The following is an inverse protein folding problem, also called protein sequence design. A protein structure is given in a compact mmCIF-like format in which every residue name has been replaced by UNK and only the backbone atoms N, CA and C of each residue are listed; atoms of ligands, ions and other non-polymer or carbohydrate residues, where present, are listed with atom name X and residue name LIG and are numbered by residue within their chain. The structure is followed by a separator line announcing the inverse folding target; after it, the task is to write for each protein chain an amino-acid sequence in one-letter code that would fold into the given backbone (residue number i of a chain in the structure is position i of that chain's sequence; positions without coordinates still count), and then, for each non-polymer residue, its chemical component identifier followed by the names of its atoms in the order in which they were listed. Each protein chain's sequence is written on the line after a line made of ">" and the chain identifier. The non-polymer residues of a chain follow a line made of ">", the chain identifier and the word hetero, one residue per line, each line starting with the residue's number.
data_IF_804220884017
#
_entry.id   IF_804220884017
#
_cell.length_a   1.000
_cell.length_b   1.000
_cell.length_c   1.000
_cell.angle_alpha   90.00
_cell.angle_beta   90.00
_cell.angle_gamma   90.00
#
_symmetry.space_group_name_H-M   'P 1'
#
loop_
_entity.id
_entity.type
_entity.pdbx_description
1 polymer ?
#
# COMPACT_ATOMS: atom_id res chain seq x y z
N UNK A 1 24.24 -2.17 -44.74
CA UNK A 1 24.13 -3.37 -44.16
C UNK A 1 23.72 -3.21 -42.49
N UNK A 2 23.28 -3.51 -42.40
CA UNK A 2 22.66 -3.37 -40.66
C UNK A 2 22.51 -4.86 -40.01
N UNK A 3 23.29 -5.98 -39.33
CA UNK A 3 23.28 -7.31 -38.74
C UNK A 3 22.48 -6.70 -37.75
N UNK A 4 20.93 -7.09 -37.44
CA UNK A 4 19.95 -7.80 -36.45
C UNK A 4 20.52 -8.72 -35.74
N UNK A 5 21.08 -8.12 -34.61
CA UNK A 5 21.26 -9.33 -33.58
C UNK A 5 20.21 -9.52 -32.98
N UNK A 6 19.64 -10.89 -33.59
CA UNK A 6 19.12 -11.40 -32.27
C UNK A 6 19.38 -11.88 -30.76
N UNK A 7 18.98 -10.96 -29.79
CA UNK A 7 18.69 -11.30 -28.85
C UNK A 7 18.19 -12.98 -28.59
N UNK A 8 19.57 -13.25 -28.23
CA UNK A 8 19.66 -15.24 -27.62
C UNK A 8 18.74 -15.05 -26.15
N UNK A 9 17.57 -15.67 -25.98
CA UNK A 9 16.81 -16.04 -24.78
C UNK A 9 17.85 -16.49 -23.88
N UNK A 10 17.81 -16.49 -22.65
CA UNK A 10 18.25 -17.07 -21.41
C UNK A 10 18.11 -18.55 -21.74
N UNK A 11 19.79 -19.23 -21.65
CA UNK A 11 19.04 -21.14 -22.39
C UNK A 11 18.80 -21.37 -21.09
N UNK A 12 17.75 -22.63 -21.35
CA UNK A 12 16.83 -23.27 -19.98
C UNK A 12 18.50 -24.41 -19.82
N UNK A 13 18.09 -24.87 -18.44
CA UNK A 13 18.60 -25.46 -18.37
C UNK A 13 18.58 -27.32 -19.45
N UNK A 14 19.60 -28.01 -19.69
CA UNK A 14 19.50 -28.85 -20.59
C UNK A 14 18.67 -30.05 -19.89
N UNK A 15 17.88 -30.25 -20.64
CA UNK A 15 16.37 -31.51 -19.72
C UNK A 15 15.27 -30.94 -19.03
N UNK A 16 14.88 -29.45 -19.84
CA UNK A 16 13.73 -29.14 -19.29
C UNK A 16 12.88 -28.67 -20.55
N UNK A 17 12.23 -29.63 -20.80
CA UNK A 17 10.82 -29.16 -22.07
C UNK A 17 10.09 -28.97 -21.67
N UNK A 18 9.35 -27.48 -21.88
CA UNK A 18 8.61 -27.04 -21.62
C UNK A 18 7.48 -26.99 -22.26
N UNK A 19 6.31 -27.90 -22.65
CA UNK A 19 5.59 -27.81 -23.42
C UNK A 19 4.32 -26.90 -23.66
N UNK A 20 4.28 -25.51 -24.77
CA UNK A 20 3.03 -24.79 -24.45
C UNK A 20 1.93 -25.69 -24.43
N UNK A 21 0.97 -24.81 -23.46
CA UNK A 21 -0.82 -25.03 -24.03
C UNK A 21 -1.12 -25.50 -24.84
N UNK A 22 -1.74 -26.09 -25.36
CA UNK A 22 -2.41 -26.87 -26.48
C UNK A 22 -2.92 -25.03 -26.88
N UNK A 23 -2.75 -24.45 -27.97
CA UNK A 23 -2.89 -23.11 -28.81
C UNK A 23 -2.43 -21.58 -28.54
N UNK A 24 -1.29 -21.85 -27.25
CA UNK A 24 -0.24 -20.80 -27.24
C UNK A 24 1.18 -21.19 -27.88
N UNK A 25 1.15 -20.11 -29.14
CA UNK A 25 2.71 -20.27 -29.60
C UNK A 25 3.91 -19.76 -28.74
N UNK A 26 5.21 -20.34 -28.64
CA UNK A 26 5.82 -20.06 -27.56
C UNK A 26 6.22 -18.59 -27.67
N UNK A 27 6.47 -17.45 -28.01
CA UNK A 27 6.27 -16.41 -28.11
C UNK A 27 5.12 -15.61 -27.15
N UNK A 28 4.46 -16.31 -26.79
CA UNK A 28 2.76 -15.56 -26.19
C UNK A 28 3.20 -15.92 -24.46
N UNK A 29 4.03 -16.90 -24.15
CA UNK A 29 4.59 -17.06 -22.77
C UNK A 29 5.37 -16.57 -21.80
N UNK A 30 6.31 -15.56 -22.67
CA UNK A 30 6.88 -14.23 -22.21
C UNK A 30 6.57 -13.22 -23.00
N UNK A 31 5.90 -12.58 -22.88
CA UNK A 31 5.37 -10.99 -24.19
C UNK A 31 6.40 -9.62 -23.62
N UNK A 32 8.03 -10.26 -23.99
CA UNK A 32 8.74 -9.14 -24.15
C UNK A 32 8.24 -7.58 -23.61
N UNK A 33 8.70 -6.97 -22.46
CA UNK A 33 8.29 -5.17 -22.11
C UNK A 33 7.98 -4.35 -23.48
N UNK A 34 9.22 -4.49 -24.70
CA UNK A 34 8.33 -3.85 -25.59
C UNK A 34 7.03 -3.99 -26.45
N UNK A 35 6.93 -5.39 -26.49
CA UNK A 35 5.68 -5.66 -26.89
C UNK A 35 4.79 -5.24 -25.90
N UNK A 36 4.67 -5.68 -25.03
CA UNK A 36 3.35 -4.88 -23.87
C UNK A 36 3.31 -3.66 -24.38
N UNK A 37 4.40 -3.04 -23.95
CA UNK A 37 4.27 -1.50 -24.25
C UNK A 37 3.60 -0.86 -25.51
N UNK A 38 4.40 -1.55 -26.50
CA UNK A 38 3.07 -1.27 -27.61
C UNK A 38 1.90 -1.67 -27.81
N UNK A 39 1.85 -2.70 -27.16
CA UNK A 39 0.10 -3.08 -26.73
C UNK A 39 -0.35 -2.48 -26.37
N UNK A 40 -0.06 -1.96 -24.82
CA UNK A 40 -0.59 -1.09 -24.16
C UNK A 40 -0.64 0.58 -24.50
N UNK A 41 0.31 1.42 -25.77
CA UNK A 41 0.30 2.33 -26.69
C UNK A 41 -1.20 2.14 -27.71
N UNK A 42 -1.42 1.18 -28.11
CA UNK A 42 -2.57 1.01 -28.99
C UNK A 42 -3.72 0.77 -28.30
N UNK A 43 -3.77 1.17 -27.02
CA UNK A 43 -5.00 1.03 -26.66
C UNK A 43 -5.62 1.74 -26.27
N UNK A 44 -6.46 2.42 -26.91
CA UNK A 44 -7.58 4.08 -27.07
C UNK A 44 -8.32 4.33 -25.88
N UNK A 45 -7.69 5.46 -25.15
CA UNK A 45 -8.33 5.86 -24.36
C UNK A 45 -9.77 6.65 -24.65
N UNK A 46 -10.97 5.26 -24.49
CA UNK A 46 -12.29 5.94 -24.65
C UNK A 46 -12.75 7.16 -23.67
N UNK A 47 -13.39 8.02 -24.28
CA UNK A 47 -14.04 9.65 -23.69
C UNK A 47 -14.63 8.94 -22.43
N UNK A 48 -15.15 7.72 -22.42
CA UNK A 48 -15.98 7.25 -21.10
C UNK A 48 -15.07 6.44 -19.86
N UNK A 49 -14.19 6.48 -19.78
CA UNK A 49 -13.27 7.05 -18.94
C UNK A 49 -12.92 8.02 -18.17
N UNK A 50 -13.61 9.13 -18.58
CA UNK A 50 -13.50 10.40 -17.68
C UNK A 50 -14.13 10.25 -16.13
N UNK A 51 -14.78 9.07 -16.19
CA UNK A 51 -15.45 8.84 -14.75
C UNK A 51 -13.97 7.93 -13.76
N UNK A 52 -13.06 7.66 -14.72
CA UNK A 52 -12.00 6.80 -13.94
C UNK A 52 -10.87 7.44 -13.64
N UNK A 53 -11.05 8.59 -13.13
CA UNK A 53 -9.86 9.11 -12.56
C UNK A 53 -9.67 8.93 -10.88
N UNK A 54 -10.80 7.94 -10.44
CA UNK A 54 -10.58 7.51 -9.28
C UNK A 54 -10.15 6.26 -9.19
N UNK A 55 -8.85 6.35 -8.49
CA UNK A 55 -7.96 4.99 -8.03
C UNK A 55 -7.95 4.42 -6.82
N UNK A 56 -7.95 3.56 -6.46
CA UNK A 56 -8.41 2.42 -6.77
C UNK A 56 -10.35 2.79 -6.97
N UNK A 57 -10.95 1.84 -8.54
CA UNK A 57 -12.03 2.29 -9.45
C UNK A 57 -13.33 1.94 -8.01
N UNK A 58 -14.60 3.02 -8.25
CA UNK A 58 -15.30 2.80 -7.27
C UNK A 58 -16.73 1.88 -8.06
N UNK A 59 -17.47 1.49 -7.38
CA UNK A 59 -18.36 0.65 -7.61
C UNK A 59 -19.68 1.56 -8.73
N UNK A 60 -19.70 2.58 -7.94
CA UNK A 60 -20.84 3.19 -8.66
C UNK A 60 -20.38 4.53 -8.58
N UNK A 61 -20.36 6.01 -9.26
CA UNK A 61 -20.04 7.46 -9.57
C UNK A 61 -21.26 8.04 -10.27
N UNK A 62 -22.20 8.77 -10.05
CA UNK A 62 -23.28 9.52 -10.74
C UNK A 62 -23.40 11.10 -10.23
N UNK A 63 -23.79 11.36 -11.75
CA UNK A 63 -23.97 13.00 -11.22
C UNK A 63 -25.14 13.04 -10.36
N UNK A 64 -24.97 13.93 -9.50
CA UNK A 64 -25.87 14.43 -8.04
C UNK A 64 -26.87 15.61 -8.65
N UNK A 65 -27.89 14.58 -8.72
CA UNK A 65 -29.16 15.92 -9.58
C UNK A 65 -29.51 16.75 -8.83
N UNK A 66 -29.71 18.02 -9.06
CA UNK A 66 -29.93 18.89 -8.60
C UNK A 66 -29.23 20.04 -7.83
N UNK A 67 -27.95 19.52 -7.62
CA UNK A 67 -26.36 20.10 -7.25
C UNK A 67 -25.57 20.53 -8.32
N UNK A 68 -24.84 21.53 -7.87
CA UNK A 68 -23.69 22.16 -8.95
C UNK A 68 -22.44 21.44 -8.55
N UNK A 69 -21.61 21.20 -9.23
CA UNK A 69 -19.94 21.44 -8.60
C UNK A 69 -19.57 22.70 -8.30
N UNK A 70 -18.34 22.71 -8.02
CA UNK A 70 -17.68 23.56 -6.98
C UNK A 70 -15.92 23.86 -7.35
N UNK A 71 -15.60 24.76 -6.43
CA UNK A 71 -14.20 24.51 -6.51
C UNK A 71 -13.21 25.11 -5.35
N UNK A 72 -12.38 24.08 -4.77
CA UNK A 72 -11.61 24.29 -3.34
C UNK A 72 -10.50 24.92 -3.95
N UNK A 73 -10.06 26.29 -3.42
CA UNK A 73 -9.17 27.17 -3.82
C UNK A 73 -7.58 26.47 -2.38
N UNK A 74 -7.80 27.29 -1.42
CA UNK A 74 -6.46 26.52 -0.48
C UNK A 74 -7.55 26.60 0.74
N UNK A 75 -8.72 26.38 1.13
CA UNK A 75 -9.21 26.41 2.65
C UNK A 75 -10.63 25.30 2.91
N UNK A 76 -10.46 24.51 3.83
CA UNK A 76 -11.97 23.83 3.73
C UNK A 76 -11.97 23.76 5.51
N UNK A 77 -13.42 23.72 5.59
CA UNK A 77 -13.83 23.58 7.01
C UNK A 77 -13.68 22.05 7.11
N UNK A 78 -13.81 21.14 8.36
CA UNK A 78 -13.62 19.71 8.42
C UNK A 78 -14.57 19.64 9.60
N UNK A 79 -15.67 18.74 9.39
CA UNK A 79 -16.23 18.35 10.65
C UNK A 79 -16.34 16.94 10.73
N UNK A 80 -17.10 16.33 11.94
CA UNK A 80 -16.57 14.81 11.79
C UNK A 80 -17.45 14.49 13.19
N UNK A 81 -18.22 13.01 13.10
CA UNK A 81 -18.80 12.50 14.09
C UNK A 81 -17.78 12.31 15.37
N UNK A 82 -18.22 12.37 16.31
CA UNK A 82 -16.56 12.26 17.08
C UNK A 82 -15.83 10.87 17.04
N UNK A 83 -16.78 9.90 16.85
CA UNK A 83 -16.05 8.26 16.93
C UNK A 83 -14.85 7.80 15.12
N UNK A 84 -15.09 9.38 14.85
CA UNK A 84 -14.11 9.63 13.50
C UNK A 84 -12.55 9.98 13.36
N UNK A 85 -12.78 10.43 14.68
CA UNK A 85 -11.64 11.48 14.82
C UNK A 85 -9.97 11.65 14.80
N UNK A 86 -9.90 10.03 14.98
CA UNK A 86 -8.19 9.42 14.00
C UNK A 86 -8.52 9.71 12.48
N UNK A 87 -9.28 9.52 11.71
CA UNK A 87 -9.86 9.45 10.10
C UNK A 87 -9.60 10.79 10.02
N UNK A 88 -10.21 11.89 10.48
CA UNK A 88 -10.60 13.03 10.64
C UNK A 88 -9.18 14.11 10.52
N UNK A 89 -8.15 13.80 11.45
CA UNK A 89 -7.04 13.77 11.90
C UNK A 89 -5.79 13.36 10.65
N UNK A 90 -6.10 12.40 10.16
CA UNK A 90 -5.39 11.66 9.12
C UNK A 90 -5.72 12.34 7.72
N UNK A 91 -6.99 12.53 7.69
CA UNK A 91 -7.71 13.28 6.41
C UNK A 91 -6.86 14.58 6.25
N UNK A 92 -7.04 15.81 7.96
CA UNK A 92 -6.43 17.03 8.23
C UNK A 92 -5.36 16.79 7.41
N UNK A 93 -3.98 16.01 7.83
CA UNK A 93 -2.52 16.26 7.89
C UNK A 93 -2.93 15.36 6.45
N UNK A 94 -3.03 14.75 5.92
CA UNK A 94 -3.04 14.23 3.75
C UNK A 94 -3.46 15.88 3.28
N UNK A 95 -4.21 16.05 3.40
CA UNK A 95 -5.19 17.49 2.21
C UNK A 95 -3.87 18.40 2.83
N UNK A 96 -3.76 18.65 3.71
CA UNK A 96 -2.05 19.48 4.12
C UNK A 96 -0.89 19.33 3.29
N UNK A 97 -0.33 18.18 3.80
CA UNK A 97 1.00 17.77 3.22
C UNK A 97 0.85 17.54 1.77
N UNK A 98 -0.41 16.87 1.05
CA UNK A 98 -0.26 16.54 -0.37
C UNK A 98 -0.50 17.39 -1.37
N UNK A 99 -1.85 18.08 -0.64
CA UNK A 99 -2.83 19.19 -1.52
C UNK A 99 -2.47 20.36 -1.46
N UNK A 100 -1.96 20.56 0.07
CA UNK A 100 -1.43 22.30 0.40
C UNK A 100 -2.78 22.85 0.73
N UNK A 101 -3.65 22.17 1.31
CA UNK A 101 -5.19 22.53 2.12
C UNK A 101 -5.24 22.87 3.29
N UNK A 102 -5.13 23.91 3.91
CA UNK A 102 -5.60 24.72 4.97
C UNK A 102 -6.84 24.07 5.69
N UNK A 103 -7.12 23.11 6.63
CA UNK A 103 -8.32 23.23 7.50
C UNK A 103 -8.53 24.07 8.31
N UNK A 104 -9.67 24.82 8.12
CA UNK A 104 -9.94 26.06 8.89
C UNK A 104 -11.71 25.71 9.68
N UNK A 105 -11.58 26.98 10.95
CA UNK A 105 -12.74 26.85 11.29
C UNK A 105 -14.31 27.19 10.19
N UNK A 106 -13.70 28.09 9.59
CA UNK A 106 -14.79 28.93 8.50
C UNK A 106 -14.24 28.42 7.16
N UNK A 107 -14.99 28.03 6.65
CA UNK A 107 -14.58 28.15 4.80
C UNK A 107 -15.71 27.95 4.03
N UNK A 108 -15.30 28.24 2.82
CA UNK A 108 -16.70 28.20 1.02
C UNK A 108 -17.18 26.58 1.35
N UNK A 109 -16.17 25.64 1.38
CA UNK A 109 -16.01 24.14 1.15
C UNK A 109 -16.04 23.59 2.49
N UNK A 110 -16.83 22.65 2.99
CA UNK A 110 -17.03 21.85 4.41
C UNK A 110 -16.80 20.10 3.55
N UNK A 111 -16.05 19.64 4.37
CA UNK A 111 -15.07 18.16 3.88
C UNK A 111 -16.65 17.77 5.63
N UNK A 112 -17.85 16.48 5.77
CA UNK A 112 -18.22 16.07 6.53
C UNK A 112 -18.44 14.60 6.61
N UNK A 113 -17.41 14.04 7.67
CA UNK A 113 -17.30 12.87 7.99
C UNK A 113 -18.52 12.08 8.91
N UNK A 114 -19.62 11.29 8.55
CA UNK A 114 -20.55 11.04 9.50
C UNK A 114 -21.16 9.13 9.37
N UNK A 115 -22.18 9.33 10.50
CA UNK A 115 -22.96 7.79 9.70
C UNK A 115 -23.25 7.84 8.76
N UNK A 116 -24.02 6.59 8.11
CA UNK A 116 -25.11 6.24 7.46
C UNK A 116 -26.33 6.77 7.39
N UNK A 117 -27.11 7.63 6.89
CA UNK A 117 -28.20 7.71 6.63
C UNK A 117 -29.11 6.00 7.23
N UNK A 118 -30.18 6.01 8.75
CA UNK A 118 -30.43 5.40 9.06
C UNK A 118 -30.91 4.37 7.92
N UNK A 119 -32.03 4.55 6.87
CA UNK A 119 -32.19 4.02 5.63
C UNK A 119 -31.64 2.80 4.74
N UNK A 120 -30.17 3.68 4.91
CA UNK A 120 -28.95 2.86 4.19
C UNK A 120 -28.01 2.08 4.53
N UNK A 121 -28.45 0.63 3.99
CA UNK A 121 -27.85 -0.59 4.45
C UNK A 121 -26.36 -0.36 3.48
N UNK A 122 -25.32 -0.98 4.65
CA UNK A 122 -23.85 -1.01 4.27
C UNK A 122 -23.62 -2.59 3.84
N UNK A 123 -23.29 -2.64 2.49
CA UNK A 123 -23.15 -3.98 2.14
C UNK A 123 -21.81 -4.84 2.98
N UNK A 124 -21.10 -3.97 3.74
CA UNK A 124 -19.92 -5.02 4.33
C UNK A 124 -19.65 -3.81 5.44
N UNK A 125 -18.57 -4.07 6.72
CA UNK A 125 -17.73 -3.04 7.25
C UNK A 125 -16.46 -2.21 6.71
N UNK A 126 -16.48 -1.83 4.76
CA UNK A 126 -15.94 -1.37 4.57
C UNK A 126 -16.43 -0.46 3.49
N UNK A 127 -17.61 -0.40 3.29
CA UNK A 127 -19.24 0.37 2.92
C UNK A 127 -18.52 1.63 3.28
N UNK A 128 -18.92 2.46 2.18
CA UNK A 128 -18.70 4.13 2.13
C UNK A 128 -19.44 4.76 1.25
N UNK A 129 -19.94 6.06 1.64
CA UNK A 129 -20.77 6.62 0.19
C UNK A 129 -20.26 8.16 0.45
N UNK A 130 -19.96 8.66 -0.49
CA UNK A 130 -19.66 10.54 -0.74
C UNK A 130 -20.76 11.07 -1.64
N UNK A 131 -21.31 11.92 -1.36
CA UNK A 131 -21.85 12.98 -1.89
C UNK A 131 -21.41 14.39 -1.74
N UNK A 132 -21.01 14.87 -3.22
CA UNK A 132 -20.28 16.33 -3.58
C UNK A 132 -21.35 16.81 -4.07
N UNK A 133 -21.59 18.97 -3.83
CA UNK A 133 -21.88 19.44 -4.54
C UNK A 133 -22.55 20.16 -3.72
N UNK A 134 -22.41 21.90 -4.08
CA UNK A 134 -22.73 23.02 -3.51
C UNK A 134 -21.89 23.34 -2.41
N UNK A 135 -20.96 22.89 -2.29
CA UNK A 135 -19.66 23.83 -1.47
C UNK A 135 -19.82 22.43 -0.23
N UNK A 136 -20.05 21.58 -0.46
CA UNK A 136 -20.49 20.50 0.00
C UNK A 136 -19.61 19.01 -0.12
N UNK A 137 -18.73 18.46 1.05
CA UNK A 137 -18.64 16.61 0.57
C UNK A 137 -18.75 16.10 1.96
N UNK A 138 -20.10 15.49 1.78
CA UNK A 138 -20.33 14.37 2.80
C UNK A 138 -19.45 13.15 2.47
N UNK A 139 -18.52 13.03 3.59
CA UNK A 139 -18.27 11.09 3.54
C UNK A 139 -19.11 10.70 4.54
N UNK A 140 -19.75 9.08 4.18
CA UNK A 140 -20.43 8.29 5.01
C UNK A 140 -20.55 7.02 5.65
N UNK A 141 -20.33 6.05 6.34
CA UNK A 141 -20.00 4.78 6.35
C UNK A 141 -21.01 4.39 7.87
N UNK A 142 -20.96 3.09 8.03
CA UNK A 142 -21.37 2.11 8.99
C UNK A 142 -19.94 2.15 10.11
N UNK A 143 -18.73 2.24 9.48
CA UNK A 143 -17.46 2.27 10.27
C UNK A 143 -16.34 3.28 9.91
N UNK A 144 -15.29 3.27 10.88
CA UNK A 144 -14.33 4.12 10.87
C UNK A 144 -13.31 4.16 9.85
N UNK A 145 -13.24 2.38 9.70
CA UNK A 145 -12.42 1.78 8.22
C UNK A 145 -13.53 2.05 7.09
N UNK A 146 -15.04 2.36 6.94
CA UNK A 146 -15.65 2.94 5.75
C UNK A 146 -15.30 3.94 5.81
N UNK A 147 -15.25 5.01 6.70
CA UNK A 147 -14.73 6.40 6.14
C UNK A 147 -13.50 6.66 6.05
N UNK A 148 -12.59 6.24 6.87
CA UNK A 148 -10.89 5.70 6.27
C UNK A 148 -10.93 5.50 4.62
N UNK A 149 -11.95 4.82 3.82
CA UNK A 149 -11.82 4.27 2.61
C UNK A 149 -12.32 5.31 1.77
N UNK A 150 -13.09 6.07 2.04
CA UNK A 150 -13.80 7.18 1.27
C UNK A 150 -13.30 8.57 1.69
N UNK A 151 -12.40 8.70 2.89
CA UNK A 151 -11.31 9.60 2.46
C UNK A 151 -10.24 9.40 1.53
N UNK A 152 -9.79 8.45 0.99
CA UNK A 152 -8.30 8.00 0.53
C UNK A 152 -9.28 8.43 -1.30
N UNK A 153 -10.57 7.97 -0.94
CA UNK A 153 -11.45 8.42 -2.78
C UNK A 153 -11.37 9.59 -2.94
N UNK A 154 -12.14 10.43 -1.68
CA UNK A 154 -11.84 12.07 -1.72
C UNK A 154 -10.39 12.80 -2.27
N UNK A 155 -9.09 12.53 -1.62
CA UNK A 155 -7.69 12.63 -1.94
C UNK A 155 -7.65 11.84 -3.07
N UNK A 156 -8.15 10.86 -3.69
CA UNK A 156 -7.66 10.65 -5.25
C UNK A 156 -8.43 11.43 -6.33
N UNK A 157 -10.00 11.93 -5.45
CA UNK A 157 -10.43 13.18 -6.78
C UNK A 157 -10.08 14.28 -6.72
N UNK A 158 -8.98 14.95 -5.36
CA UNK A 158 -8.75 16.07 -5.02
C UNK A 158 -7.35 16.23 -6.84
N UNK A 159 -7.65 16.34 -7.69
CA UNK A 159 -6.69 16.53 -8.67
C UNK A 159 -6.64 18.04 -9.14
N UNK A 160 -5.53 18.37 -9.36
CA UNK A 160 -5.43 19.61 -9.64
C UNK A 160 -3.83 20.45 -9.77
N UNK A 161 -3.70 21.35 -10.10
CA UNK A 161 -2.53 22.21 -10.68
C UNK A 161 -2.89 23.36 -9.97
N UNK A 162 -1.70 24.14 -9.37
CA UNK A 162 -1.79 25.19 -8.93
C UNK A 162 -3.10 25.78 -7.66
N UNK A 163 -3.14 24.90 -6.69
CA UNK A 163 -4.06 24.84 -5.68
C UNK A 163 -5.44 25.28 -5.99
N UNK A 164 -5.56 25.01 -7.25
CA UNK A 164 -7.49 24.68 -7.45
C UNK A 164 -7.63 23.78 -7.93
N UNK A 165 -8.97 23.17 -7.20
CA UNK A 165 -9.70 21.47 -7.01
C UNK A 165 -10.73 22.24 -7.75
N UNK A 166 -11.47 21.64 -8.83
CA UNK A 166 -12.89 20.92 -9.24
C UNK A 166 -13.09 20.18 -9.18
N UNK A 167 -13.99 20.03 -8.31
CA UNK A 167 -14.97 18.99 -8.07
C UNK A 167 -16.25 18.98 -8.95
N UNK A 168 -16.63 17.87 -9.48
CA UNK A 168 -18.20 17.54 -9.42
C UNK A 168 -19.63 17.26 -8.46
N UNK A 169 -20.43 17.60 -8.98
CA UNK A 169 -21.59 17.06 -8.18
C UNK A 169 -21.81 15.67 -8.15
N UNK A 170 -21.17 15.20 -7.33
CA UNK A 170 -21.33 13.40 -7.09
C UNK A 170 -22.31 12.19 -5.93
N UNK A 171 -22.79 11.35 -6.52
CA UNK A 171 -22.60 10.94 -5.37
C UNK A 171 -22.23 9.46 -5.89
N UNK A 172 -21.35 8.93 -4.76
CA UNK A 172 -20.22 7.74 -5.23
C UNK A 172 -20.70 6.70 -4.64
N UNK A 173 -20.78 5.05 -4.28
CA UNK A 173 -21.32 4.48 -3.36
C UNK A 173 -19.65 3.39 -3.81
N UNK A 174 -18.95 2.90 -2.38
CA UNK A 174 -18.27 1.98 -3.15
C UNK A 174 -17.93 1.06 -1.63
N UNK A 175 -17.26 -0.27 -2.04
CA UNK A 175 -16.98 -1.60 -1.22
C UNK A 175 -16.39 -2.52 -1.80
N UNK A 176 -15.18 -2.97 -0.94
CA UNK A 176 -14.39 -3.64 -1.90
C UNK A 176 -15.14 -5.47 -1.84
N UNK A 177 -14.55 -6.02 -3.29
CA UNK A 177 -15.11 -7.82 -3.19
C UNK A 177 -14.38 -8.25 -2.39
N UNK A 178 -12.77 -7.96 -2.07
CA UNK A 178 -12.13 -9.31 -1.36
C UNK A 178 -11.90 -8.98 -0.04
N UNK A 179 -12.33 -8.81 0.80
CA UNK A 179 -12.12 -8.58 2.46
C UNK A 179 -10.33 -8.79 2.86
N UNK A 180 -9.88 -9.66 1.82
CA UNK A 180 -8.31 -9.81 2.43
C UNK A 180 -7.35 -8.77 1.40
N UNK A 181 -7.09 -8.12 1.34
CA UNK A 181 -6.45 -7.31 -0.03
C UNK A 181 -4.93 -7.08 0.47
N UNK A 182 -3.91 -7.43 0.51
CA UNK A 182 -2.95 -7.79 1.35
C UNK A 182 -1.32 -7.66 0.46
N UNK A 183 -0.61 -7.01 1.09
CA UNK A 183 1.10 -6.69 0.74
C UNK A 183 1.86 -7.88 1.45
N UNK A 184 2.69 -8.44 1.06
CA UNK A 184 3.92 -9.32 1.41
C UNK A 184 5.33 -9.04 1.27
N UNK A 185 5.76 -8.48 2.17
CA UNK A 185 7.45 -7.93 2.25
C UNK A 185 8.06 -8.86 3.14
N UNK A 186 8.83 -9.06 2.59
CA UNK A 186 10.43 -10.37 3.06
C UNK A 186 11.22 -9.37 3.68
N UNK A 187 11.89 -9.69 4.74
CA UNK A 187 12.22 -8.32 5.13
C UNK A 187 13.36 -9.22 5.97
N UNK A 188 13.68 -10.56 5.97
CA UNK A 188 14.60 -11.40 6.45
C UNK A 188 15.66 -11.39 5.45
N UNK A 189 15.27 -11.51 4.21
CA UNK A 189 16.49 -11.66 3.27
C UNK A 189 17.18 -9.91 3.39
N UNK A 190 15.99 -9.49 3.15
CA UNK A 190 16.46 -7.39 3.10
C UNK A 190 15.98 -6.54 4.26
N UNK A 191 16.50 -6.57 5.06
CA UNK A 191 16.09 -5.61 5.99
C UNK A 191 16.30 -3.93 5.65
N UNK A 192 14.80 -3.54 6.29
CA UNK A 192 14.45 -2.06 6.05
C UNK A 192 13.77 -1.30 7.43
N UNK A 193 13.86 -0.45 7.23
CA UNK A 193 14.08 0.87 8.86
C UNK A 193 12.04 1.50 8.96
N UNK A 194 11.99 0.96 10.42
CA UNK A 194 10.82 1.48 10.85
C UNK A 194 9.91 2.59 9.73
N UNK A 195 10.54 3.58 9.66
CA UNK A 195 10.17 4.65 8.92
C UNK A 195 10.10 4.61 7.03
N UNK A 196 11.03 3.32 6.64
CA UNK A 196 10.19 2.79 5.50
C UNK A 196 8.77 2.12 5.76
N UNK A 197 8.81 1.19 6.30
CA UNK A 197 7.50 0.76 6.70
C UNK A 197 6.37 1.53 6.83
N UNK A 198 6.36 2.53 7.39
CA UNK A 198 5.27 3.43 7.82
C UNK A 198 4.62 4.27 6.74
N UNK A 199 5.78 4.27 5.41
CA UNK A 199 5.74 4.85 4.12
C UNK A 199 5.11 3.77 3.74
N UNK A 200 5.56 2.93 3.18
CA UNK A 200 4.42 1.52 3.02
C UNK A 200 3.26 1.71 3.03
N UNK A 201 3.04 1.31 4.56
CA UNK A 201 1.83 2.07 5.37
C UNK A 201 0.77 2.45 4.72
N UNK A 202 1.39 3.85 4.69
CA UNK A 202 0.67 4.72 3.68
C UNK A 202 0.52 4.70 2.48
N UNK A 203 0.78 3.86 1.71
CA UNK A 203 1.02 3.71 0.24
C UNK A 203 -0.15 2.58 0.16
N UNK A 204 0.08 1.42 0.64
CA UNK A 204 -0.84 0.66 0.67
C UNK A 204 -2.08 0.47 1.24
N UNK A 205 -2.36 1.72 2.46
CA UNK A 205 -3.86 1.95 2.76
C UNK A 205 -3.85 3.02 1.83
N UNK A 206 -3.43 3.93 0.86
CA UNK A 206 -3.68 4.89 0.09
C UNK A 206 -4.37 4.02 -1.16
N UNK A 207 -4.46 2.85 -1.11
CA UNK A 207 -4.92 2.34 -2.40
C UNK A 207 -5.78 1.21 -1.91
N UNK A 208 -6.57 1.52 -0.25
CA UNK A 208 -7.40 1.04 0.02
C UNK A 208 -6.88 -0.66 0.36
N UNK A 209 -6.03 -0.97 0.58
CA UNK A 209 -5.13 -2.29 1.14
C UNK A 209 -5.30 -2.32 2.19
N UNK A 210 -5.71 -3.48 3.12
CA UNK A 210 -5.80 -3.97 4.45
C UNK A 210 -5.17 -4.43 4.86
N UNK A 211 -3.93 -5.22 4.80
CA UNK A 211 -3.16 -6.43 5.59
C UNK A 211 -1.47 -6.23 4.46
N UNK A 212 -0.57 -5.84 5.77
CA UNK A 212 0.75 -6.14 5.62
C UNK A 212 1.14 -7.56 6.03
N UNK A 213 1.33 -8.51 5.12
CA UNK A 213 1.65 -9.32 5.10
C UNK A 213 3.51 -9.75 5.57
N UNK A 214 3.86 -10.08 6.61
CA UNK A 214 5.29 -9.76 7.01
C UNK A 214 6.46 -10.62 7.78
N UNK A 215 7.17 -11.10 6.19
CA UNK A 215 7.91 -12.32 6.15
C UNK A 215 9.26 -11.92 7.16
N UNK A 216 8.85 -12.26 8.91
CA UNK A 216 10.17 -11.45 9.60
C UNK A 216 11.46 -12.69 9.85
N UNK A 217 10.98 -13.75 9.50
CA UNK A 217 12.65 -14.84 9.49
C UNK A 217 12.30 -16.20 8.33
N UNK A 218 13.65 -16.17 8.65
CA UNK A 218 14.35 -16.65 6.59
C UNK A 218 15.73 -17.33 7.54
N UNK A 219 16.15 -18.08 6.62
CA UNK A 219 17.39 -18.81 6.41
C UNK A 219 18.70 -17.65 6.85
N UNK A 220 18.57 -16.64 5.77
CA UNK A 220 19.30 -14.64 5.85
C UNK A 220 18.90 -14.43 6.90
N UNK A 221 17.85 -14.50 7.90
CA UNK A 221 17.70 -12.92 8.97
C UNK A 221 16.64 -13.76 9.95
N UNK A 222 16.91 -13.00 11.19
CA UNK A 222 15.40 -13.13 11.85
C UNK A 222 15.84 -11.78 12.50
N UNK A 223 14.28 -11.23 12.14
CA UNK A 223 14.02 -9.44 12.09
C UNK A 223 13.42 -8.94 13.46
N UNK A 224 13.10 -9.47 14.55
CA UNK A 224 12.03 -9.22 15.69
C UNK A 224 13.09 -9.52 16.90
N UNK A 225 12.83 -8.58 17.92
CA UNK A 225 13.29 -8.92 19.08
C UNK A 225 12.89 -9.63 19.54
N UNK A 226 12.87 -10.71 20.43
CA UNK A 226 12.22 -11.27 21.04
C UNK A 226 12.80 -11.52 22.84
N UNK A 227 12.18 -10.90 23.98
CA UNK A 227 12.99 -10.52 25.00
C UNK A 227 12.68 -12.07 25.82
N UNK A 228 14.15 -12.52 26.59
CA UNK A 228 14.73 -13.65 26.83
C UNK A 228 15.27 -14.60 26.01
N UNK A 229 15.54 -14.41 24.46
CA UNK A 229 15.97 -14.59 23.00
C UNK A 229 16.86 -13.72 22.38
N UNK A 230 17.79 -13.01 23.25
CA UNK A 230 18.45 -12.18 22.36
C UNK A 230 19.51 -12.44 21.43
N UNK A 231 20.27 -13.56 21.38
CA UNK A 231 20.70 -14.33 20.21
C UNK A 231 20.08 -14.56 19.38
N UNK A 232 18.79 -14.27 19.01
CA UNK A 232 17.88 -14.36 17.68
C UNK A 232 18.31 -12.93 17.06
N UNK A 233 18.56 -11.94 17.81
CA UNK A 233 19.15 -10.92 17.06
C UNK A 233 20.28 -10.05 16.74
N UNK A 234 21.26 -10.55 18.19
CA UNK A 234 22.39 -10.30 18.42
C UNK A 234 23.62 -11.25 17.22
N UNK A 235 22.57 -12.42 16.84
CA UNK A 235 23.32 -13.38 16.41
C UNK A 235 22.34 -13.27 14.57
N UNK A 236 21.20 -13.51 14.86
CA UNK A 236 20.27 -14.27 13.67
C UNK A 236 20.10 -12.90 12.99
N UNK A 237 20.57 -11.34 13.34
CA UNK A 237 19.80 -10.13 12.71
C UNK A 237 20.90 -9.43 12.06
N UNK A 238 22.24 -10.42 11.38
CA UNK A 238 23.69 -9.60 11.10
C UNK A 238 24.34 -10.60 9.98
N UNK A 239 24.32 -10.17 9.41
CA UNK A 239 25.04 -10.62 8.07
C UNK A 239 26.63 -10.32 7.50
N UNK A 240 27.17 -11.27 7.06
CA UNK A 240 28.66 -11.06 7.43
C UNK A 240 29.36 -12.28 7.03
N UNK A 241 30.48 -12.75 7.34
CA UNK A 241 31.01 -13.65 6.52
C UNK A 241 32.71 -14.04 7.57
N UNK A 242 32.17 -14.77 8.73
CA UNK A 242 33.06 -15.19 9.42
C UNK A 242 33.76 -16.79 9.42
N UNK A 243 35.03 -17.05 9.11
CA UNK A 243 35.40 -18.71 9.03
C UNK A 243 34.55 -19.80 9.80
N UNK A 244 33.65 -19.34 11.11
CA UNK A 244 32.49 -20.78 11.41
C UNK A 244 31.44 -20.02 11.41
N UNK A 245 30.92 -19.26 11.20
CA UNK A 245 29.77 -18.66 10.86
C UNK A 245 29.02 -19.06 12.10
N UNK A 246 29.61 -18.42 13.08
CA UNK A 246 29.02 -18.58 14.56
C UNK A 246 28.06 -17.23 14.77
N UNK A 247 28.77 -16.25 14.55
CA UNK A 247 28.86 -14.92 14.95
C UNK A 247 28.00 -13.85 13.60
N UNK A 248 27.41 -14.41 13.32
CA UNK A 248 26.66 -14.05 11.72
C UNK A 248 26.21 -15.31 10.58
N UNK A 249 25.08 -14.76 10.10
CA UNK A 249 24.83 -15.45 8.79
C UNK A 249 25.60 -15.04 7.47
N UNK A 250 25.07 -15.96 6.46
CA UNK A 250 25.42 -15.42 4.99
C UNK A 250 25.58 -14.12 4.44
N UNK A 251 26.85 -13.75 3.85
CA UNK A 251 26.80 -12.18 3.65
C UNK A 251 25.48 -11.54 2.88
N UNK A 252 25.20 -10.37 3.02
CA UNK A 252 24.40 -9.67 2.64
C UNK A 252 24.54 -9.87 1.09
N UNK A 253 23.50 -9.51 0.08
CA UNK A 253 23.38 -9.30 -1.58
C UNK A 253 23.94 -7.78 -2.02
N UNK A 254 24.47 -7.39 -0.96
CA UNK A 254 25.31 -5.91 -1.28
C UNK A 254 26.68 -6.46 -1.04
N UNK A 255 26.99 -7.65 -1.03
CA UNK A 255 28.04 -8.02 -0.93
C UNK A 255 28.89 -7.60 0.19
N UNK A 256 28.37 -7.03 1.27
CA UNK A 256 29.39 -6.77 2.51
C UNK A 256 29.48 -7.72 3.28
N UNK A 257 30.70 -8.24 3.65
CA UNK A 257 31.22 -9.23 5.12
C UNK A 257 31.12 -8.63 5.97
N UNK A 258 31.14 -7.57 6.54
CA UNK A 258 30.91 -6.50 7.98
C UNK A 258 29.44 -7.13 8.67
N UNK A 259 29.64 -7.59 9.92
CA UNK A 259 28.36 -8.26 10.25
C UNK A 259 27.59 -6.77 10.90
N UNK A 260 28.78 -5.66 11.61
CA UNK A 260 28.62 -4.40 11.99
C UNK A 260 27.40 -3.14 11.07
N UNK A 261 27.88 -3.54 9.61
CA UNK A 261 28.29 -2.51 8.91
C UNK A 261 26.38 -2.09 8.80
N UNK A 262 25.95 -0.76 8.97
CA UNK A 262 24.59 -0.42 8.29
C UNK A 262 24.05 -0.84 6.80
N UNK A 263 23.96 -1.85 6.33
CA UNK A 263 23.45 -2.44 5.18
C UNK A 263 21.97 -3.12 5.42
N UNK A 264 21.23 -3.52 4.67
CA UNK A 264 20.04 -3.88 4.08
C UNK A 264 20.27 -4.98 4.43
N UNK A 265 21.34 -5.91 4.80
CA UNK A 265 21.55 -7.16 5.20
C UNK A 265 21.87 -7.45 6.72
N UNK A 266 21.75 -6.02 7.83
CA UNK A 266 21.57 -5.74 8.82
C UNK A 266 20.43 -5.21 9.54
N UNK A 267 20.18 -5.64 10.83
CA UNK A 267 18.95 -5.20 11.50
C UNK A 267 18.01 -5.91 11.58
N UNK A 268 17.37 -5.34 12.84
CA UNK A 268 16.07 -5.85 13.26
C UNK A 268 15.39 -4.87 13.87
N UNK A 269 13.75 -4.98 14.39
CA UNK A 269 12.61 -3.98 14.80
C UNK A 269 13.06 -4.73 16.11
N UNK A 270 13.20 -3.77 17.52
CA UNK A 270 12.83 -3.47 18.96
C UNK A 270 11.33 -4.13 19.03
N UNK A 271 11.37 -4.72 20.33
CA UNK A 271 9.66 -4.58 20.65
C UNK A 271 9.09 -3.28 20.73
N UNK A 272 9.07 -1.81 20.92
CA UNK A 272 8.84 -1.05 20.97
C UNK A 272 8.62 -0.68 19.51
N UNK A 273 9.33 -0.51 18.50
CA UNK A 273 9.50 -0.03 17.33
C UNK A 273 8.34 -0.66 16.24
N UNK A 274 8.49 -2.14 16.97
CA UNK A 274 7.46 -3.15 15.97
C UNK A 274 6.00 -2.77 17.03
N UNK A 275 6.09 -2.56 18.00
CA UNK A 275 4.69 -1.90 18.44
C UNK A 275 4.51 -0.82 18.19
N UNK A 276 4.97 0.17 18.22
CA UNK A 276 4.94 1.87 17.07
C UNK A 276 4.22 1.48 15.79
N UNK A 277 5.42 0.95 15.13
CA UNK A 277 4.61 0.33 13.42
C UNK A 277 2.91 -0.47 13.87
N UNK A 278 2.87 -1.23 14.77
CA UNK A 278 1.56 -1.81 14.79
C UNK A 278 0.08 -0.89 15.26
N UNK A 279 0.37 0.25 15.85
CA UNK A 279 -0.38 1.27 16.39
C UNK A 279 -0.18 2.11 15.22
N UNK A 280 0.57 2.43 14.43
CA UNK A 280 0.23 3.10 13.37
C UNK A 280 -0.63 2.90 11.87
N UNK A 281 0.06 1.46 11.96
CA UNK A 281 -0.80 0.51 10.95
C UNK A 281 -2.22 0.40 11.13
N UNK A 282 -2.81 0.22 12.48
CA UNK A 282 -4.42 0.29 13.21
C UNK A 282 -4.78 1.63 13.07
N UNK A 283 -4.46 2.19 13.24
CA UNK A 283 -4.77 4.19 12.72
C UNK A 283 -5.28 3.91 11.27
N UNK A 284 -4.50 3.23 10.38
CA UNK A 284 -4.67 3.16 8.93
C UNK A 284 -5.30 1.85 8.20
N UNK A 285 -6.12 1.64 9.39
CA UNK A 285 -6.61 0.05 9.33
C UNK A 285 -6.57 -1.02 8.03
N UNK A 286 -5.24 -0.89 8.20
CA UNK A 286 -3.85 -2.18 8.13
C UNK A 286 -3.57 -2.85 9.29
N UNK A 287 -3.92 -4.39 9.00
CA UNK A 287 -3.85 -5.56 9.78
C UNK A 287 -2.40 -5.86 9.67
N UNK A 288 -1.08 -5.77 10.39
CA UNK A 288 -0.19 -6.76 10.27
C UNK A 288 0.07 -8.11 10.75
N UNK A 289 0.19 -8.54 9.53
CA UNK A 289 0.62 -10.66 9.73
C UNK A 289 2.33 -10.88 10.37
N UNK A 290 2.53 -10.74 11.40
CA UNK A 290 4.18 -11.90 11.15
C UNK A 290 3.75 -12.85 10.88
N UNK A 291 4.78 -13.36 10.06
CA UNK A 291 4.98 -14.92 9.70
C UNK A 291 6.60 -15.19 9.80
N UNK A 292 6.35 -16.13 10.75
CA UNK A 292 8.04 -17.07 11.17
C UNK A 292 7.81 -18.28 10.58
N UNK A 293 8.99 -18.63 10.40
CA UNK A 293 8.74 -19.72 9.77
C UNK A 293 9.87 -21.45 10.62
N UNK A 294 9.10 -22.03 10.31
CA UNK A 294 9.55 -23.30 11.25
C UNK A 294 8.61 -24.76 10.80
N UNK A 295 9.47 -26.21 10.52
CA UNK A 295 11.08 -26.23 10.43
C UNK A 295 12.25 -25.91 9.34
N UNK A 296 10.94 -25.26 7.95
CA UNK A 296 11.72 -24.87 6.85
C UNK A 296 12.29 -23.32 7.63
N UNK A 297 12.87 -23.08 6.25
CA UNK A 297 13.93 -21.93 6.29
C UNK A 297 13.96 -20.75 7.78
N UNK A 298 14.33 -21.90 8.76
CA UNK A 298 14.76 -21.72 10.09
C UNK A 298 16.50 -21.47 10.54
N UNK A 299 17.15 -21.20 9.40
CA UNK A 299 18.43 -21.08 9.93
C UNK A 299 19.20 -20.24 10.80
N UNK A 300 18.38 -18.88 10.44
CA UNK A 300 18.37 -18.16 11.29
C UNK A 300 18.93 -17.92 12.96
N UNK A 301 16.86 -18.45 13.25
CA UNK A 301 17.05 -19.28 14.32
C UNK A 301 17.58 -20.07 15.25
N UNK A 302 18.16 -21.37 14.37
CA UNK A 302 19.26 -22.29 14.40
C UNK A 302 20.31 -21.94 15.15
N UNK A 303 21.03 -20.99 13.86
CA UNK A 303 22.37 -20.65 14.16
C UNK A 303 21.93 -19.83 15.41
N UNK A 304 21.28 -18.89 15.62
CA UNK A 304 21.39 -17.92 16.73
C UNK A 304 21.19 -18.49 18.46
N UNK A 305 20.58 -19.99 17.92
CA UNK A 305 20.06 -21.02 19.24
C UNK A 305 20.87 -21.51 19.97
#
# INVERSE_FOLDING_TARGET
>A
MSQSGSKQGIPLPVGLTIQPLKGMETEDWYPAPDKIYASNLALETTAQLQQTDIFPSVKEAVPATGKEGFAIENKVKLTFHPDFANEAELLKEKLATIHGLEVVSEAPVTVHLDYLPERETAVNGEYYRIDTGNGLINISASTSHGIFNGTQTLLSLLKGQEKLFRLEALSIRDYPDLPYRGQMLDIARNFTTVEHLKKLVDVISSYKLNVLHFHFSDDEGWRLEIPGLEELTSVGARRGHTTDELECLYPGYDGNYDPSAATSGNGYYTREEFIDLLRYAAQRHVRVIPEIESPGHARAAIVSM
#
